data_IF_808960206965
#
_entry.id   IF_808960206965
#
_cell.length_a   1.000
_cell.length_b   1.000
_cell.length_c   1.000
_cell.angle_alpha   90.00
_cell.angle_beta   90.00
_cell.angle_gamma   90.00
#
_symmetry.space_group_name_H-M   'P 1'
#
loop_
_entity.id
_entity.type
_entity.pdbx_description
1 polymer ?
#
# COMPACT_ATOMS: atom_id res chain seq x y z
N UNK A 1 -1.06 3.52 -6.88
CA UNK A 1 -0.01 3.44 -8.01
C UNK A 1 0.43 1.89 -8.26
N UNK A 2 0.96 1.36 -8.81
CA UNK A 2 0.44 -0.26 -9.01
C UNK A 2 1.80 -0.40 -10.01
N UNK A 3 2.84 -2.11 -9.28
CA UNK A 3 3.76 -1.85 -10.12
C UNK A 3 3.76 -3.12 -11.00
N UNK A 4 2.43 -2.79 -11.92
CA UNK A 4 2.13 -4.16 -13.16
C UNK A 4 2.62 -2.74 -14.20
N UNK A 5 2.78 -3.45 -15.50
CA UNK A 5 2.80 -2.36 -16.60
C UNK A 5 1.31 -1.88 -17.04
N UNK A 6 1.33 -1.18 -17.97
CA UNK A 6 0.06 -1.22 -18.91
C UNK A 6 -0.54 -2.37 -19.26
N UNK A 7 0.05 -3.19 -19.81
CA UNK A 7 -0.60 -4.21 -20.87
C UNK A 7 -0.92 -4.99 -19.52
N UNK A 8 -0.60 -5.57 -18.22
CA UNK A 8 -1.54 -5.79 -17.46
C UNK A 8 -2.07 -5.59 -16.69
N UNK A 9 -2.09 -4.18 -16.33
CA UNK A 9 -3.32 -3.58 -15.85
C UNK A 9 -4.66 -3.33 -16.77
N UNK A 10 -4.45 -3.13 -18.07
CA UNK A 10 -5.64 -3.75 -19.18
C UNK A 10 -6.22 -5.03 -18.91
N UNK A 11 -5.60 -5.85 -18.39
CA UNK A 11 -6.45 -7.15 -18.40
C UNK A 11 -6.54 -7.18 -16.79
N UNK A 12 -6.05 -6.65 -16.13
CA UNK A 12 -6.76 -6.74 -14.41
C UNK A 12 -7.59 -6.03 -13.57
N UNK A 13 -7.50 -4.59 -14.71
CA UNK A 13 -8.65 -3.32 -14.19
C UNK A 13 -10.33 -3.61 -14.53
N UNK A 14 -10.13 -4.46 -16.03
CA UNK A 14 -11.68 -5.08 -16.03
C UNK A 14 -12.14 -6.09 -14.73
N UNK A 15 -11.37 -6.55 -14.58
CA UNK A 15 -11.81 -8.02 -13.60
C UNK A 15 -11.72 -7.57 -12.33
N UNK A 16 -11.08 -6.02 -11.69
CA UNK A 16 -11.27 -5.94 -10.37
C UNK A 16 -12.52 -5.12 -10.56
N UNK A 17 -12.78 -3.95 -11.49
CA UNK A 17 -14.07 -3.39 -11.96
C UNK A 17 -15.53 -4.10 -12.00
N UNK A 18 -15.57 -5.26 -12.19
CA UNK A 18 -16.19 -6.29 -12.30
C UNK A 18 -16.47 -7.35 -10.67
N UNK A 19 -15.54 -7.07 -10.07
CA UNK A 19 -15.66 -7.35 -8.50
C UNK A 19 -15.89 -6.06 -7.46
N UNK A 20 -16.35 -4.82 -8.26
CA UNK A 20 -16.71 -4.24 -7.52
C UNK A 20 -15.60 -2.66 -7.29
N UNK A 21 -14.40 -2.95 -7.63
CA UNK A 21 -13.39 -2.02 -7.65
C UNK A 21 -13.03 -1.54 -8.93
N UNK A 22 -12.51 -0.01 -8.48
CA UNK A 22 -12.34 0.74 -9.75
C UNK A 22 -12.09 2.55 -9.13
N UNK A 23 -10.33 2.27 -9.56
CA UNK A 23 -9.71 3.36 -8.71
C UNK A 23 -10.43 5.12 -9.26
N UNK A 24 -10.13 5.78 -8.91
CA UNK A 24 -10.45 6.89 -9.70
C UNK A 24 -9.09 7.57 -10.44
N UNK A 25 -7.64 6.83 -10.42
CA UNK A 25 -6.78 7.28 -10.82
C UNK A 25 -5.40 6.02 -11.10
N UNK A 26 -4.96 5.64 -11.97
CA UNK A 26 -3.87 4.77 -11.89
C UNK A 26 -2.62 4.77 -12.82
N UNK A 27 -1.71 5.17 -12.04
CA UNK A 27 -0.35 4.97 -12.83
C UNK A 27 0.51 3.68 -12.42
N UNK A 28 0.58 3.10 -13.58
CA UNK A 28 1.55 2.14 -13.77
C UNK A 28 2.88 2.33 -13.85
N UNK A 29 3.66 1.18 -13.41
CA UNK A 29 5.26 1.10 -14.06
C UNK A 29 5.36 1.08 -15.33
N UNK A 30 6.25 2.02 -15.58
CA UNK A 30 6.75 2.41 -16.86
C UNK A 30 6.07 3.57 -17.65
N UNK A 31 5.10 4.10 -17.34
CA UNK A 31 4.81 5.57 -16.99
C UNK A 31 5.05 6.38 -16.87
N UNK A 32 6.36 6.71 -16.40
CA UNK A 32 7.16 7.52 -15.90
C UNK A 32 8.01 7.21 -16.01
N UNK A 33 9.90 7.42 -16.26
CA UNK A 33 10.86 7.52 -16.19
C UNK A 33 11.32 6.81 -14.85
N UNK A 34 10.65 6.88 -13.92
CA UNK A 34 11.13 5.69 -12.95
C UNK A 34 10.14 5.54 -12.09
N UNK A 35 10.15 4.16 -11.35
CA UNK A 35 9.21 3.55 -10.98
C UNK A 35 9.28 3.01 -9.15
N UNK A 36 8.47 2.95 -8.66
CA UNK A 36 9.18 2.43 -7.17
C UNK A 36 10.55 1.99 -7.00
N UNK A 37 11.11 2.27 -5.93
CA UNK A 37 10.97 3.45 -4.83
C UNK A 37 10.45 5.24 -5.10
N UNK A 38 10.90 5.40 -6.67
CA UNK A 38 11.12 6.77 -6.48
C UNK A 38 9.21 7.42 -6.65
N UNK A 39 9.02 8.63 -5.78
CA UNK A 39 7.90 9.10 -5.45
C UNK A 39 6.99 9.46 -6.89
N UNK A 40 7.86 9.39 -8.27
CA UNK A 40 7.15 9.71 -9.07
C UNK A 40 5.55 9.97 -9.52
N UNK A 41 5.16 8.61 -9.50
CA UNK A 41 3.94 8.04 -10.00
C UNK A 41 2.99 8.08 -8.89
N UNK A 42 3.20 8.87 -7.34
CA UNK A 42 2.47 9.45 -6.54
C UNK A 42 2.22 10.86 -7.24
N UNK A 43 3.47 11.43 -7.31
CA UNK A 43 3.36 12.70 -7.72
C UNK A 43 2.32 12.99 -9.22
N UNK A 44 2.67 11.56 -9.83
CA UNK A 44 1.24 12.12 -11.18
C UNK A 44 -0.08 11.64 -10.35
N UNK A 45 -0.41 10.70 -9.12
CA UNK A 45 -1.67 10.78 -8.87
C UNK A 45 -1.77 11.91 -8.28
N UNK A 46 -1.28 12.75 -7.20
CA UNK A 46 -1.84 13.83 -6.83
C UNK A 46 -2.37 14.96 -7.84
N UNK A 47 -1.08 15.10 -8.46
CA UNK A 47 -1.49 16.45 -9.85
C UNK A 47 -2.72 16.13 -10.66
N UNK A 48 -3.17 14.35 -11.03
CA UNK A 48 -4.25 13.95 -11.42
C UNK A 48 -5.48 14.16 -10.88
N UNK A 49 -5.17 13.67 -9.42
CA UNK A 49 -6.32 14.11 -8.73
C UNK A 49 -6.66 15.28 -8.06
N UNK A 50 -6.05 16.33 -8.05
CA UNK A 50 -5.48 17.66 -7.58
C UNK A 50 -5.23 17.62 -5.98
N UNK A 51 -4.89 16.98 -5.52
CA UNK A 51 -4.29 16.59 -4.39
C UNK A 51 -2.51 17.41 -4.25
N UNK A 52 -2.39 18.27 -3.65
CA UNK A 52 -0.81 19.17 -3.13
C UNK A 52 -0.66 19.05 -1.56
N UNK A 53 -1.16 18.08 -0.64
CA UNK A 53 -0.79 18.11 0.55
C UNK A 53 -0.23 16.90 0.97
N UNK A 54 1.06 16.44 0.68
CA UNK A 54 1.26 14.82 0.69
C UNK A 54 1.20 14.22 2.17
N UNK A 55 1.26 14.98 2.97
CA UNK A 55 1.12 14.78 4.08
C UNK A 55 -0.39 14.40 4.85
N UNK A 56 -1.62 14.83 4.18
CA UNK A 56 -2.56 14.45 4.01
C UNK A 56 -3.29 12.67 3.26
N UNK A 57 -2.28 12.69 2.62
CA UNK A 57 -2.41 11.12 1.88
C UNK A 57 -1.51 10.13 2.58
N UNK A 58 -2.27 9.27 2.33
CA UNK A 58 -2.08 7.55 2.97
C UNK A 58 -1.84 6.74 2.54
N UNK A 59 -0.22 6.40 1.68
CA UNK A 59 -0.13 5.34 0.97
C UNK A 59 -0.63 4.02 1.33
N UNK A 60 -0.72 3.04 1.05
CA UNK A 60 -1.15 1.66 1.48
C UNK A 60 0.01 0.60 0.20
N UNK A 61 0.32 0.01 0.81
CA UNK A 61 1.61 -1.37 0.47
C UNK A 61 1.55 -2.36 0.92
N UNK A 62 2.29 -3.53 0.28
CA UNK A 62 2.48 -4.51 1.07
C UNK A 62 3.93 -5.26 0.63
N UNK A 63 4.66 -4.03 -0.15
CA UNK A 63 5.98 -4.32 -0.97
C UNK A 63 6.71 -3.04 0.15
N UNK A 64 8.15 -3.26 0.11
CA UNK A 64 9.45 -2.63 0.91
C UNK A 64 8.89 -1.44 0.02
N UNK A 65 9.08 -1.60 -1.62
CA UNK A 65 9.58 -0.74 -2.61
C UNK A 65 8.49 0.54 -2.14
N UNK A 66 7.26 -0.07 -2.10
CA UNK A 66 5.94 0.66 -2.21
C UNK A 66 5.54 1.32 -1.22
N UNK A 67 6.32 0.97 0.52
CA UNK A 67 6.19 2.01 1.53
C UNK A 67 7.35 2.86 1.24
N UNK A 68 8.54 3.01 0.75
CA UNK A 68 9.67 3.68 0.26
C UNK A 68 8.93 4.58 -0.50
N UNK A 69 8.02 4.37 -1.92
CA UNK A 69 7.81 5.42 -2.45
C UNK A 69 6.61 6.31 -2.12
N UNK A 70 5.86 5.88 -1.00
CA UNK A 70 5.32 6.63 -0.05
C UNK A 70 5.83 7.53 1.14
N UNK A 71 7.52 7.25 1.68
CA UNK A 71 7.82 7.74 2.72
C UNK A 71 8.32 8.63 1.80
N UNK A 72 9.07 8.53 0.04
CA UNK A 72 9.65 9.34 -0.37
C UNK A 72 8.91 10.86 -1.32
N UNK A 73 7.65 10.40 -0.75
CA UNK A 73 6.67 11.19 -1.47
C UNK A 73 6.29 12.23 0.03
N UNK A 74 6.43 11.94 0.86
CA UNK A 74 6.22 12.59 2.14
C UNK A 74 4.73 12.16 2.57
N UNK A 75 4.46 10.88 2.71
CA UNK A 75 2.68 10.46 2.87
C UNK A 75 3.02 10.69 3.98
N UNK A 76 1.89 9.39 4.93
CA UNK A 76 1.91 8.35 5.72
C UNK A 76 1.54 6.92 4.73
N UNK A 77 2.39 5.93 5.84
CA UNK A 77 2.58 4.56 5.14
C UNK A 77 1.76 3.75 5.84
N UNK A 78 1.25 2.71 5.19
CA UNK A 78 0.66 1.68 6.05
C UNK A 78 0.70 -0.11 4.88
N UNK A 79 1.64 -0.57 5.65
CA UNK A 79 2.16 -1.97 5.02
C UNK A 79 0.73 -2.68 5.41
N UNK A 80 0.45 -3.53 4.56
CA UNK A 80 -0.23 -5.00 4.65
C UNK A 80 0.49 -6.07 4.71
N UNK A 81 0.64 -6.55 5.50
CA UNK A 81 1.31 -7.85 5.71
C UNK A 81 0.76 -9.44 5.49
N UNK A 82 -0.28 -9.89 5.86
CA UNK A 82 -1.36 -10.80 5.57
C UNK A 82 -1.20 -11.16 3.92
N UNK A 83 -2.31 -10.37 3.37
CA UNK A 83 -3.23 -10.22 2.15
C UNK A 83 -2.20 -9.96 0.69
N UNK A 84 -0.65 -10.13 1.03
CA UNK A 84 -0.21 -9.34 -0.30
C UNK A 84 1.21 -10.06 -0.21
N UNK A 85 2.10 -9.43 -0.86
CA UNK A 85 3.35 -10.30 -1.33
C UNK A 85 4.92 -10.12 -0.28
N UNK A 86 4.37 -9.14 0.88
CA UNK A 86 5.13 -9.43 2.07
C UNK A 86 5.06 -10.67 2.77
N UNK A 87 3.87 -11.80 2.90
CA UNK A 87 3.64 -12.58 3.35
C UNK A 87 4.05 -13.71 2.01
N UNK A 88 3.19 -13.70 0.66
CA UNK A 88 3.44 -14.20 0.07
C UNK A 88 2.85 -15.45 -0.08
N UNK A 89 1.78 -15.81 1.01
CA UNK A 89 1.09 -17.28 1.03
C UNK A 89 -0.32 -16.76 0.18
N UNK A 90 -0.51 -17.97 -0.74
CA UNK A 90 -2.57 -17.88 -1.08
C UNK A 90 -3.28 -17.92 0.35
N UNK A 91 -4.57 -17.77 0.04
CA UNK A 91 -5.45 -17.89 1.39
C UNK A 91 -5.56 -19.22 1.78
N UNK A 92 -5.61 -20.20 0.81
CA UNK A 92 -5.73 -21.85 1.46
C UNK A 92 -4.52 -22.06 2.28
N UNK A 93 -3.30 -21.52 1.43
CA UNK A 93 -2.12 -21.81 2.75
C UNK A 93 -2.19 -21.32 3.61
N UNK A 94 -2.64 -20.05 4.07
CA UNK A 94 -2.57 -19.49 5.05
C UNK A 94 -3.23 -19.90 6.02
N UNK A 95 -4.85 -20.39 5.65
CA UNK A 95 -5.92 -21.14 6.42
C UNK A 95 -5.38 -22.72 6.73
N UNK A 96 -4.44 -23.00 6.12
CA UNK A 96 -3.74 -24.16 6.28
C UNK A 96 -2.88 -24.21 7.71
N UNK A 97 -2.16 -23.39 8.45
CA UNK A 97 -1.52 -23.11 9.01
C UNK A 97 -1.99 -23.15 10.41
N UNK A 98 -1.38 -23.40 11.11
CA UNK A 98 -1.74 -23.22 12.64
C UNK A 98 -1.69 -22.07 12.96
N UNK A 99 -1.97 -22.20 14.35
CA UNK A 99 -2.33 -20.28 14.76
C UNK A 99 -0.84 -19.72 15.05
N UNK A 100 0.24 -20.93 15.47
CA UNK A 100 1.67 -20.67 15.96
C UNK A 100 2.45 -20.02 14.65
N UNK A 101 1.74 -20.75 13.70
CA UNK A 101 2.32 -21.17 12.36
C UNK A 101 2.19 -19.73 11.56
N UNK A 102 1.19 -18.98 11.55
CA UNK A 102 0.11 -18.18 11.10
C UNK A 102 0.84 -16.84 12.14
N UNK A 103 1.23 -16.49 12.98
CA UNK A 103 2.26 -15.93 13.97
C UNK A 103 3.18 -15.25 13.80
N UNK A 104 3.87 -16.58 13.75
CA UNK A 104 5.35 -16.53 12.81
C UNK A 104 5.67 -15.68 11.59
N UNK A 105 5.07 -16.36 10.56
CA UNK A 105 4.71 -16.11 9.51
C UNK A 105 4.28 -14.62 9.25
N UNK A 106 2.94 -13.75 10.29
CA UNK A 106 2.24 -12.57 10.64
C UNK A 106 3.84 -11.57 10.79
N UNK A 107 4.59 -12.26 12.19
CA UNK A 107 5.76 -11.58 12.41
C UNK A 107 6.43 -11.00 11.62
N UNK A 108 7.42 -12.38 10.53
CA UNK A 108 8.17 -11.89 9.48
C UNK A 108 8.09 -11.12 8.66
N UNK A 109 6.63 -10.78 7.85
CA UNK A 109 6.08 -9.81 7.11
C UNK A 109 5.91 -8.84 7.67
N UNK A 110 5.76 -8.18 8.96
CA UNK A 110 5.47 -7.17 9.70
C UNK A 110 6.53 -6.46 9.80
N UNK A 111 7.54 -7.56 10.26
CA UNK A 111 8.64 -7.16 10.22
C UNK A 111 9.61 -6.01 9.19
N UNK A 112 9.23 -6.95 7.74
CA UNK A 112 9.76 -6.44 6.73
C UNK A 112 9.76 -5.13 6.55
N UNK A 113 8.01 -4.93 6.61
CA UNK A 113 7.21 -3.34 6.26
C UNK A 113 7.74 -2.43 7.27
N UNK A 114 7.56 -2.80 8.66
CA UNK A 114 8.27 -2.29 9.61
C UNK A 114 9.69 -1.54 9.53
N UNK A 115 10.47 -2.56 9.10
CA UNK A 115 11.81 -1.85 8.54
C UNK A 115 12.01 -1.39 7.69
N UNK A 116 11.31 -0.89 6.65
CA UNK A 116 10.59 -0.17 5.34
C UNK A 116 10.32 0.98 5.84
N UNK A 117 10.04 1.21 7.11
CA UNK A 117 9.69 2.33 7.28
C UNK A 117 7.94 2.69 7.57
N UNK A 118 7.69 1.72 7.46
CA UNK A 118 5.82 1.45 7.66
C UNK A 118 5.21 2.75 8.91
N UNK A 119 4.93 3.38 8.71
CA UNK A 119 4.22 3.88 9.76
C UNK A 119 3.09 3.01 10.65
N UNK A 120 2.56 2.18 9.87
CA UNK A 120 1.66 0.89 10.45
C UNK A 120 1.73 0.49 9.99
N UNK A 121 1.31 -1.10 10.32
CA UNK A 121 1.00 -2.24 9.52
C UNK A 121 -0.24 -2.89 10.08
N UNK A 122 -0.60 -3.73 8.96
CA UNK A 122 -2.24 -4.45 9.01
C UNK A 122 -2.11 -5.46 8.96
N UNK A 123 -3.26 -6.45 9.05
CA UNK A 123 -2.74 -7.68 8.37
C UNK A 123 -3.43 -7.61 6.96
N UNK A 124 -4.66 -7.18 6.49
CA UNK A 124 -5.32 -6.73 5.32
C UNK A 124 -6.06 -5.41 4.78
N UNK A 125 -6.64 -4.86 4.18
CA UNK A 125 -7.06 -3.82 4.06
C UNK A 125 -8.02 -3.55 4.64
N UNK A 126 -8.84 -4.51 4.94
CA UNK A 126 -10.24 -4.70 5.58
C UNK A 126 -9.81 -3.87 7.17
N UNK A 127 -8.64 -3.80 7.80
CA UNK A 127 -8.28 -3.66 9.07
C UNK A 127 -7.94 -1.89 8.63
N UNK A 128 -8.34 -1.28 7.65
CA UNK A 128 -7.98 0.20 7.48
C UNK A 128 -8.31 1.62 8.25
N UNK A 129 -9.42 1.02 7.98
CA UNK A 129 -10.47 2.11 8.69
C UNK A 129 -9.86 2.84 10.38
N UNK A 130 -9.93 2.07 10.90
CA UNK A 130 -9.31 2.46 12.47
C UNK A 130 -7.67 3.41 11.93
N UNK A 131 -6.93 2.78 11.18
CA UNK A 131 -5.68 3.59 11.15
C UNK A 131 -6.02 5.03 10.37
N UNK A 132 -6.89 5.13 9.86
CA UNK A 132 -7.35 6.80 9.26
C UNK A 132 -7.71 7.16 10.33
N UNK A 133 -8.31 6.76 11.20
CA UNK A 133 -8.93 7.66 12.38
C UNK A 133 -7.95 8.46 13.05
N UNK A 134 -7.14 7.15 13.18
CA UNK A 134 -5.79 7.73 14.16
C UNK A 134 -4.96 8.39 13.64
N UNK A 135 -4.59 8.47 12.15
CA UNK A 135 -4.16 9.25 10.74
C UNK A 135 -4.93 10.81 11.14
N UNK A 136 -6.02 10.70 10.91
CA UNK A 136 -6.75 11.77 11.22
C UNK A 136 -6.60 12.87 12.24
N UNK A 137 -6.93 11.71 13.55
CA UNK A 137 -6.36 12.32 15.05
C UNK A 137 -4.83 13.10 14.95
N UNK A 138 -3.69 12.50 14.46
CA UNK A 138 -2.75 12.97 14.32
C UNK A 138 -2.66 14.46 13.89
N UNK A 139 -3.09 14.00 12.51
CA UNK A 139 -3.29 15.25 11.51
C UNK A 139 -3.91 16.78 12.30
N UNK A 140 -5.28 16.49 13.28
CA UNK A 140 -5.95 17.41 13.88
C UNK A 140 -4.87 17.92 15.11
N UNK A 141 -3.60 17.29 15.32
CA UNK A 141 -2.50 17.79 16.11
C UNK A 141 -1.24 18.26 15.50
N UNK A 142 -1.57 18.35 14.50
CA UNK A 142 -0.54 18.92 13.69
C UNK A 142 0.68 18.37 13.59
N UNK A 143 0.60 16.92 13.76
CA UNK A 143 1.38 15.81 13.86
C UNK A 143 1.33 15.53 11.95
N UNK A 144 2.61 15.32 11.37
CA UNK A 144 2.94 14.89 10.20
C UNK A 144 3.02 13.42 10.10
N UNK A 145 3.52 12.85 9.01
CA UNK A 145 4.62 11.79 8.62
C UNK A 145 6.04 12.58 8.89
#
# INVERSE_FOLDING_TARGET
TTGYNRPIMEIVSPIAAAGGYVPDNLVCAGDLVSGRPSPLMMYRCFADLGVWWPATVVKVDDTEVGIQEGLHAGTWTVGVSISGNALGLTLAEWNALSAAEQEAERSVASAKLTGAGAHYVIDTVADLLPVLDDIGAKLARGIKP
#
